data_IF_600534006538
#
_entry.id   IF_600534006538
#
_cell.length_a   1.000
_cell.length_b   1.000
_cell.length_c   1.000
_cell.angle_alpha   90.00
_cell.angle_beta   90.00
_cell.angle_gamma   90.00
#
_symmetry.space_group_name_H-M   'P 1'
#
loop_
_entity.id
_entity.type
_entity.pdbx_description
1 polymer ?
#
# COMPACT_ATOMS: atom_id res chain seq x y z
N UNK A 1 3.52 5.06 12.17
CA UNK A 1 4.14 4.31 11.55
C UNK A 1 4.80 3.46 11.92
N UNK A 2 4.79 2.15 11.25
CA UNK A 2 5.89 0.75 11.80
C UNK A 2 6.64 0.49 10.65
N UNK A 3 7.83 0.70 11.23
CA UNK A 3 9.22 0.67 10.45
C UNK A 3 9.36 -0.97 9.99
N UNK A 4 9.56 -1.02 8.75
CA UNK A 4 9.91 -2.30 8.91
C UNK A 4 11.14 -2.76 8.72
N UNK A 5 11.88 -3.80 9.50
CA UNK A 5 13.28 -4.24 9.50
C UNK A 5 13.16 -5.85 9.57
N UNK A 6 14.13 -6.50 9.17
CA UNK A 6 14.80 -7.85 9.24
C UNK A 6 15.06 -8.39 10.42
N UNK A 7 13.92 -8.30 11.08
CA UNK A 7 14.10 -8.45 13.22
C UNK A 7 12.87 -8.94 13.34
N UNK A 8 12.77 -10.02 13.83
CA UNK A 8 11.50 -10.33 14.54
C UNK A 8 10.90 -8.85 15.62
N UNK A 9 9.45 -9.13 15.24
CA UNK A 9 8.74 -7.73 15.87
C UNK A 9 8.49 -6.70 14.78
N UNK A 10 9.25 -6.65 14.04
CA UNK A 10 8.96 -5.73 13.38
C UNK A 10 8.82 -6.28 11.57
N UNK A 11 8.89 -7.51 10.91
CA UNK A 11 8.23 -7.82 9.94
C UNK A 11 6.86 -7.69 9.66
N UNK A 12 6.40 -7.28 8.54
CA UNK A 12 4.98 -7.31 8.25
C UNK A 12 3.83 -8.17 8.95
N UNK A 13 4.24 -9.47 8.82
CA UNK A 13 3.28 -10.40 9.56
C UNK A 13 3.00 -9.69 11.05
N UNK A 14 3.66 -9.09 11.63
CA UNK A 14 3.12 -8.86 12.80
C UNK A 14 2.09 -8.14 12.68
N UNK A 15 1.54 -7.49 11.60
CA UNK A 15 0.21 -6.80 11.68
C UNK A 15 -0.98 -7.84 11.56
N UNK A 16 -0.60 -8.95 11.13
CA UNK A 16 -1.32 -9.94 10.66
C UNK A 16 -2.82 -9.89 11.75
N UNK A 17 -2.58 -10.15 13.06
CA UNK A 17 -3.69 -9.80 14.13
C UNK A 17 -3.74 -8.98 14.76
N UNK A 18 -3.40 -7.92 14.20
CA UNK A 18 -4.03 -6.41 14.43
C UNK A 18 -5.13 -5.96 14.14
N UNK A 19 -6.51 -6.44 14.73
CA UNK A 19 -7.80 -6.24 13.54
C UNK A 19 -8.40 -4.63 14.34
N UNK A 20 -7.84 -4.03 15.11
CA UNK A 20 -8.53 -2.80 15.87
C UNK A 20 -7.68 -1.71 14.95
N UNK A 21 -6.75 -1.42 14.27
CA UNK A 21 -6.09 -0.11 13.90
C UNK A 21 -6.97 0.47 12.89
N UNK A 22 -7.59 1.86 13.46
CA UNK A 22 -8.16 2.69 12.98
C UNK A 22 -7.41 3.58 11.98
N UNK A 23 -6.13 3.37 11.81
CA UNK A 23 -4.57 4.13 11.21
C UNK A 23 -3.46 3.44 11.13
N UNK A 24 -3.34 2.86 10.21
CA UNK A 24 -1.77 2.59 9.98
C UNK A 24 -0.76 3.04 8.70
N UNK A 25 0.28 3.25 8.96
CA UNK A 25 1.64 3.30 8.22
C UNK A 25 2.23 2.23 8.02
N UNK A 26 2.64 2.36 7.32
CA UNK A 26 4.01 1.58 6.82
C UNK A 26 4.65 1.73 6.56
N UNK A 27 6.05 1.21 6.85
CA UNK A 27 7.45 1.71 6.49
C UNK A 27 8.49 1.18 5.94
N UNK A 28 9.22 1.48 4.95
CA UNK A 28 10.47 0.56 4.37
C UNK A 28 9.75 -0.94 3.85
N UNK A 29 8.90 -0.53 2.67
CA UNK A 29 8.30 -1.50 2.22
C UNK A 29 8.97 -2.57 1.46
N UNK A 30 10.70 -1.53 1.29
CA UNK A 30 11.12 -3.00 0.65
C UNK A 30 11.69 -3.65 1.04
N UNK A 31 12.28 -3.98 2.74
CA UNK A 31 12.16 -4.75 3.59
C UNK A 31 11.71 -5.96 3.34
N UNK A 32 10.50 -6.07 2.57
CA UNK A 32 10.06 -7.23 2.73
C UNK A 32 10.74 -8.11 1.55
N UNK A 33 10.81 -9.72 1.47
CA UNK A 33 11.46 -10.34 0.83
C UNK A 33 10.82 -10.88 0.08
N UNK A 34 9.81 -11.42 0.14
CA UNK A 34 8.64 -12.04 -0.78
C UNK A 34 7.56 -11.19 -0.47
N UNK A 35 7.03 -11.28 -1.60
CA UNK A 35 4.87 -11.08 -1.88
C UNK A 35 4.31 -11.96 -0.72
N UNK A 36 5.09 -13.18 -0.52
CA UNK A 36 4.31 -14.30 0.35
C UNK A 36 4.26 -13.47 1.96
N UNK A 37 5.66 -12.96 1.98
CA UNK A 37 5.81 -12.16 3.13
C UNK A 37 5.10 -11.39 3.63
N UNK A 38 4.04 -10.41 2.56
CA UNK A 38 3.14 -9.28 3.05
C UNK A 38 1.61 -9.44 3.29
N UNK A 39 1.68 -10.60 4.46
CA UNK A 39 0.50 -10.95 4.67
C UNK A 39 -0.23 -9.88 6.37
N UNK A 40 -0.08 -8.89 6.14
CA UNK A 40 -0.59 -8.05 6.41
C UNK A 40 -2.60 -8.42 6.59
N UNK A 41 -3.15 -9.03 6.11
CA UNK A 41 -4.71 -8.88 6.23
C UNK A 41 -5.34 -7.44 5.94
N UNK A 42 -4.61 -6.63 5.56
CA UNK A 42 -5.28 -5.47 5.36
C UNK A 42 -6.55 -5.50 5.01
N UNK A 43 -6.81 -6.11 4.33
CA UNK A 43 -8.81 -6.43 3.76
C UNK A 43 -9.65 -6.72 5.08
N UNK A 44 -8.90 -7.04 6.11
CA UNK A 44 -9.58 -7.71 6.84
C UNK A 44 -10.06 -6.43 8.39
N UNK A 45 -9.03 -5.88 8.10
CA UNK A 45 -9.19 -4.72 9.29
C UNK A 45 -10.40 -4.18 9.05
N UNK A 46 -11.28 -4.00 9.36
CA UNK A 46 -12.93 -3.05 9.04
C UNK A 46 -12.75 -1.91 9.99
N UNK A 47 -11.79 -1.81 10.61
CA UNK A 47 -11.81 -0.09 11.39
C UNK A 47 -11.01 0.68 10.70
N UNK A 48 -9.96 0.32 9.37
CA UNK A 48 -8.85 0.83 9.07
C UNK A 48 -9.15 1.99 7.73
N UNK A 49 -8.88 2.83 8.55
CA UNK A 49 -9.74 4.38 7.47
C UNK A 49 -8.73 5.10 6.80
N UNK A 50 -7.73 4.83 7.51
CA UNK A 50 -6.22 5.67 6.70
C UNK A 50 -4.93 4.48 6.56
N UNK A 51 -4.31 4.96 5.72
CA UNK A 51 -3.44 4.43 5.24
C UNK A 51 -2.54 4.78 4.56
N UNK A 52 -1.60 4.48 4.78
CA UNK A 52 0.30 5.16 4.34
C UNK A 52 0.91 4.05 4.05
N UNK A 53 1.48 3.85 2.29
CA UNK A 53 2.46 2.43 2.11
C UNK A 53 3.83 3.30 1.79
N UNK A 54 5.03 3.31 2.70
CA UNK A 54 6.17 3.89 1.89
C UNK A 54 7.20 3.14 1.66
N UNK A 55 7.41 2.78 0.47
CA UNK A 55 8.71 2.70 0.17
C UNK A 55 10.39 3.22 0.52
N UNK A 56 10.59 3.52 1.99
CA UNK A 56 11.81 4.18 1.52
C UNK A 56 12.83 4.52 1.10
N UNK A 57 13.56 5.32 0.88
CA UNK A 57 14.31 6.12 0.13
C UNK A 57 15.84 5.01 0.47
N UNK A 58 16.37 4.54 -0.19
CA UNK A 58 17.89 3.98 -0.22
C UNK A 58 18.44 4.22 -1.68
N UNK A 59 20.00 4.56 -1.38
CA UNK A 59 21.24 5.06 -2.16
C UNK A 59 21.47 3.78 -3.16
N UNK A 60 20.58 2.75 -2.84
CA UNK A 60 21.48 1.26 -3.46
C UNK A 60 20.14 0.91 -4.91
N UNK A 61 20.32 1.15 -5.68
CA UNK A 61 19.73 1.02 -6.71
C UNK A 61 19.51 -0.57 -7.39
N UNK A 62 19.51 -1.71 -6.78
CA UNK A 62 19.41 -3.13 -7.05
C UNK A 62 17.55 -2.87 -6.42
N UNK A 63 17.16 -2.71 -6.73
CA UNK A 63 15.68 -2.78 -6.06
C UNK A 63 15.13 -3.57 -7.23
N UNK A 64 14.21 -4.58 -6.90
CA UNK A 64 13.63 -5.41 -7.78
C UNK A 64 12.23 -4.52 -7.88
N UNK A 65 11.49 -4.14 -9.09
CA UNK A 65 10.83 -3.32 -9.33
C UNK A 65 9.37 -4.37 -9.45
N UNK A 66 9.46 -5.57 -10.00
CA UNK A 66 8.51 -6.52 -9.69
C UNK A 66 8.09 -6.68 -8.41
N UNK A 67 9.14 -7.11 -7.24
CA UNK A 67 9.08 -7.43 -6.09
C UNK A 67 8.08 -6.56 -6.05
N UNK A 68 8.30 -5.13 -6.04
CA UNK A 68 7.62 -3.89 -4.61
C UNK A 68 6.16 -3.74 -5.81
N UNK A 69 6.09 -4.35 -6.87
CA UNK A 69 4.29 -4.38 -7.56
C UNK A 69 3.48 -5.98 -6.85
N UNK A 70 3.90 -7.04 -6.81
CA UNK A 70 4.05 -8.15 -6.23
C UNK A 70 3.37 -7.81 -4.56
N UNK A 71 4.29 -7.06 -3.67
CA UNK A 71 4.33 -6.74 -2.39
C UNK A 71 2.86 -6.30 -2.33
N UNK A 72 2.55 -4.30 -3.29
CA UNK A 72 1.65 -4.02 -2.91
C UNK A 72 0.47 -4.73 -3.73
N UNK A 73 0.44 -5.69 -4.26
CA UNK A 73 -0.78 -6.75 -4.74
C UNK A 73 -1.17 -6.93 -3.83
N UNK A 74 -0.62 -7.24 -2.85
CA UNK A 74 -0.89 -8.37 -1.18
C UNK A 74 -1.13 -7.19 -0.22
N UNK A 75 -1.02 -5.89 -0.15
CA UNK A 75 -1.36 -4.87 0.03
C UNK A 75 -3.40 -4.65 0.41
N UNK A 76 -3.28 -5.18 0.03
CA UNK A 76 -5.24 -4.67 -0.69
C UNK A 76 -5.84 -4.35 0.62
N UNK A 77 -6.22 -2.83 0.62
CA UNK A 77 -6.73 -2.52 1.40
C UNK A 77 -8.00 -2.66 1.65
N UNK A 78 -9.17 -2.82 3.12
CA UNK A 78 -10.44 -3.13 3.12
C UNK A 78 -11.45 -2.06 2.84
N UNK A 79 -12.12 -2.53 2.79
CA UNK A 79 -13.32 -1.36 1.80
C UNK A 79 -14.05 -0.39 2.37
N UNK A 80 -13.34 -0.25 3.75
CA UNK A 80 -13.64 0.99 4.84
C UNK A 80 -12.74 1.86 4.25
N UNK A 81 -11.74 1.66 3.86
CA UNK A 81 -10.61 2.68 3.87
C UNK A 81 -11.13 4.08 2.95
N UNK A 82 -10.70 5.51 3.54
CA UNK A 82 -11.19 6.32 3.16
C UNK A 82 -10.11 7.19 2.08
N UNK A 83 -8.87 7.28 3.02
CA UNK A 83 -7.55 7.86 2.83
C UNK A 83 -6.71 6.89 2.66
N UNK A 84 -5.62 6.96 1.55
CA UNK A 84 -4.87 6.35 0.82
C UNK A 84 -3.51 7.07 0.46
N UNK A 85 -2.40 6.67 1.49
CA UNK A 85 -1.20 7.11 0.64
C UNK A 85 -0.02 6.43 0.39
N UNK A 86 0.58 6.68 -0.96
CA UNK A 86 1.49 5.55 -1.57
C UNK A 86 3.04 6.74 -1.93
N UNK A 87 3.83 6.06 -1.16
CA UNK A 87 4.62 6.89 -1.46
C UNK A 87 5.79 6.43 -1.91
N UNK A 88 6.81 6.62 -3.03
CA UNK A 88 8.48 6.25 -3.41
C UNK A 88 8.25 4.85 -4.24
N UNK A 89 6.71 4.26 -4.40
CA UNK A 89 6.56 3.02 -5.32
C UNK A 89 7.49 3.01 -6.69
N UNK A 90 8.54 2.22 -6.58
CA UNK A 90 9.27 1.69 -7.97
C UNK A 90 8.54 0.94 -8.76
N UNK A 91 7.60 -0.33 -8.35
CA UNK A 91 6.90 -1.10 -9.06
C UNK A 91 6.49 -0.45 -10.94
N UNK A 92 7.03 -1.10 -11.96
CA UNK A 92 6.71 -0.52 -13.07
C UNK A 92 4.93 -0.42 -13.60
N UNK A 93 3.85 -1.18 -12.40
CA UNK A 93 2.28 -0.91 -12.91
C UNK A 93 1.96 -0.91 -11.54
N UNK A 94 0.53 -0.22 -11.75
CA UNK A 94 -0.79 -0.60 -10.43
C UNK A 94 -0.65 -1.69 -9.98
N UNK A 95 -1.00 -1.57 -8.75
CA UNK A 95 -1.82 -2.57 -8.18
C UNK A 95 -2.85 -3.40 -8.46
N UNK A 96 -3.07 -4.55 -8.82
CA UNK A 96 -4.67 -5.65 -9.61
C UNK A 96 -5.83 -4.92 -8.93
N UNK A 97 -5.76 -4.94 -7.15
CA UNK A 97 -6.57 -4.29 -6.53
C UNK A 97 -6.90 -2.76 -6.89
N UNK A 98 -6.08 -1.91 -7.25
CA UNK A 98 -6.42 -0.47 -7.38
C UNK A 98 -6.99 -0.11 -9.15
N UNK A 99 -7.12 -1.31 -10.10
CA UNK A 99 -7.84 -1.53 -10.97
C UNK A 99 -8.95 -1.99 -10.78
N UNK A 100 -9.53 -2.56 -10.18
CA UNK A 100 -10.70 -3.37 -9.31
C UNK A 100 -11.63 -1.83 -8.40
N UNK A 101 -12.96 -1.19 -8.41
CA UNK A 101 -13.52 -0.57 -8.04
C UNK A 101 -13.83 -0.64 -6.68
N UNK A 102 -13.69 -1.97 -6.50
CA UNK A 102 -14.52 -2.95 -5.01
C UNK A 102 -13.73 -2.70 -4.03
N UNK A 103 -12.50 -2.94 -3.73
CA UNK A 103 -12.14 -2.53 -3.09
C UNK A 103 -11.40 -1.00 -2.29
N UNK A 104 -11.72 -0.17 -3.69
CA UNK A 104 -11.42 0.94 -2.68
C UNK A 104 -12.95 1.78 -3.37
N UNK A 105 -14.25 1.40 -3.05
CA UNK A 105 -15.10 2.38 -4.00
C UNK A 105 -15.57 3.70 -2.90
N UNK A 106 -14.97 3.09 -1.59
CA UNK A 106 -15.17 4.08 -0.28
C UNK A 106 -14.13 5.43 -0.16
N UNK A 107 -13.19 5.37 -1.27
CA UNK A 107 -11.83 6.19 -0.97
C UNK A 107 -12.07 7.25 -1.26
N UNK A 108 -11.66 8.51 -0.06
CA UNK A 108 -12.43 9.82 -0.55
C UNK A 108 -10.98 10.82 -1.29
N UNK A 109 -9.51 10.14 -0.67
CA UNK A 109 -8.59 10.90 -0.96
C UNK A 109 -7.84 9.69 -1.64
N UNK A 110 -6.63 10.08 -2.46
CA UNK A 110 -5.50 9.37 -2.82
C UNK A 110 -4.51 10.44 -3.41
N UNK A 111 -3.15 9.97 -2.18
CA UNK A 111 -1.93 10.92 -2.75
C UNK A 111 -1.40 9.26 -3.15
N UNK A 112 -0.43 9.93 -4.51
CA UNK A 112 0.64 9.56 -4.80
C UNK A 112 2.14 10.42 -4.86
N UNK A 113 3.17 9.61 -4.73
CA UNK A 113 4.15 10.92 -4.49
C UNK A 113 5.40 10.09 -4.26
N UNK A 114 6.58 10.57 -5.49
CA UNK A 114 7.36 9.57 -5.98
C UNK A 114 7.45 8.40 -6.50
N UNK A 115 6.01 7.94 -7.32
CA UNK A 115 5.81 7.08 -7.72
C UNK A 115 6.36 7.05 -9.30
N UNK A 116 7.39 7.24 -9.68
CA UNK A 116 7.44 7.65 -11.11
C UNK A 116 7.77 6.38 -12.16
N UNK A 117 7.83 5.51 -11.68
CA UNK A 117 7.64 4.52 -12.98
C UNK A 117 6.00 3.99 -13.31
N UNK A 118 5.46 4.19 -12.33
CA UNK A 118 3.79 3.48 -12.39
C UNK A 118 2.90 4.71 -13.70
N UNK A 119 3.33 3.56 -14.84
CA UNK A 119 2.87 3.86 -15.81
C UNK A 119 1.38 4.07 -16.35
N UNK A 120 0.59 3.28 -15.95
CA UNK A 120 -0.68 2.87 -15.93
C UNK A 120 -1.01 3.65 -14.04
N UNK A 121 -1.47 4.71 -14.46
CA UNK A 121 -2.98 4.79 -13.32
C UNK A 121 -4.42 3.96 -13.50
N UNK A 122 -4.62 3.44 -12.49
CA UNK A 122 -6.15 3.09 -12.16
C UNK A 122 -6.57 3.97 -12.25
N UNK A 123 -8.53 3.33 -13.43
CA UNK A 123 -9.56 4.64 -13.31
C UNK A 123 -10.11 5.26 -12.42
N UNK A 124 -9.47 5.74 -11.44
CA UNK A 124 -10.15 6.59 -9.89
C UNK A 124 -10.81 7.46 -10.84
N UNK A 125 -11.41 8.12 -11.56
CA UNK A 125 -12.41 8.60 -12.40
C UNK A 125 -13.78 7.92 -12.21
N UNK A 126 -13.75 6.57 -11.80
CA UNK A 126 -14.81 5.39 -11.43
C UNK A 126 -15.27 5.68 -10.06
N UNK A 127 -14.38 6.38 -8.93
CA UNK A 127 -14.40 6.17 -7.82
C UNK A 127 -15.78 6.93 -7.30
N UNK A 128 -16.82 7.22 -6.54
CA UNK A 128 -18.26 7.76 -6.60
C UNK A 128 -17.89 8.67 -5.38
N UNK A 129 -16.63 8.45 -4.36
CA UNK A 129 -16.44 9.61 -2.91
C UNK A 129 -15.14 9.65 -3.40
N UNK A 130 -14.27 9.55 -4.37
CA UNK A 130 -13.06 10.50 -4.06
C UNK A 130 -13.12 11.97 -4.70
N UNK A 131 -12.98 12.76 -3.39
CA UNK A 131 -12.99 14.20 -3.45
C UNK A 131 -11.19 14.79 -3.74
N UNK A 132 -10.44 14.09 -3.21
CA UNK A 132 -8.71 14.94 -3.93
C UNK A 132 -7.84 13.47 -4.32
N UNK A 133 -7.38 13.90 -4.96
CA UNK A 133 -6.05 13.22 -5.90
C UNK A 133 -4.92 14.43 -5.80
N UNK A 134 -3.91 13.70 -5.42
CA UNK A 134 -2.47 14.19 -5.63
C UNK A 134 -1.23 13.10 -6.40
N UNK A 135 -1.05 13.10 -7.35
CA UNK A 135 -0.15 12.57 -8.65
C UNK A 135 1.16 12.62 -7.90
#
# INVERSE_FOLDING_TARGET
MFDLRDVSGYRIGELEKMNDLCKLGINCLKNVKDAEEACAKLCEKRRLTYLTLCWSWSDTDSRNNDLDGNVLDNLQPPKCLRNLIIERYMGARSAIWMNNVNPIFNLEKIKLTDCLECETLPPFGKLPFLMSRTL
#
